data_IF_770662107788
#
_entry.id   IF_770662107788
#
_cell.length_a   1.000
_cell.length_b   1.000
_cell.length_c   1.000
_cell.angle_alpha   90.00
_cell.angle_beta   90.00
_cell.angle_gamma   90.00
#
_symmetry.space_group_name_H-M   'P 1'
#
loop_
_entity.id
_entity.type
_entity.pdbx_description
1 polymer ?
#
# COMPACT_ATOMS: atom_id res chain seq x y z
N UNK A 1 14.95 8.22 16.13
CA UNK A 1 13.56 8.48 15.61
C UNK A 1 12.64 7.98 16.81
N UNK A 2 13.77 6.47 16.62
CA UNK A 2 12.76 5.38 17.55
C UNK A 2 12.64 5.68 19.32
N UNK A 3 14.03 5.89 19.74
CA UNK A 3 14.29 6.11 21.26
C UNK A 3 13.07 7.57 21.09
N UNK A 4 13.00 8.73 20.74
CA UNK A 4 12.01 9.62 20.75
C UNK A 4 10.32 9.37 21.01
N UNK A 5 9.96 8.11 19.89
CA UNK A 5 8.52 8.03 19.99
C UNK A 5 8.43 6.66 21.53
N UNK A 6 9.24 6.06 21.94
CA UNK A 6 9.28 5.04 22.83
C UNK A 6 9.24 5.97 23.96
N UNK A 7 9.62 6.90 24.23
CA UNK A 7 9.85 7.96 25.36
C UNK A 7 10.22 7.29 26.58
N UNK A 8 11.23 6.51 26.58
CA UNK A 8 12.32 5.63 27.51
C UNK A 8 11.70 4.28 27.73
N UNK A 9 10.53 3.33 27.18
CA UNK A 9 10.33 2.12 27.27
C UNK A 9 11.41 1.75 26.31
N UNK A 10 11.76 0.52 27.10
CA UNK A 10 13.00 0.17 26.60
C UNK A 10 12.19 -1.36 25.83
N UNK A 11 11.36 -1.68 26.13
CA UNK A 11 10.81 -3.07 25.54
C UNK A 11 10.31 -2.38 24.16
N UNK A 12 11.09 -3.19 23.00
CA UNK A 12 10.93 -2.56 21.47
C UNK A 12 9.92 -3.26 20.69
N UNK A 13 9.61 -4.46 21.48
CA UNK A 13 8.74 -5.57 20.72
C UNK A 13 7.29 -5.61 21.25
N UNK A 14 6.91 -4.43 21.70
CA UNK A 14 5.81 -3.58 22.53
C UNK A 14 4.72 -3.95 21.20
N UNK A 15 3.99 -4.38 21.19
CA UNK A 15 2.86 -4.80 19.79
C UNK A 15 1.99 -3.53 19.79
N UNK A 16 1.97 -2.95 20.93
CA UNK A 16 1.05 -0.92 20.56
C UNK A 16 2.17 -0.39 19.98
N UNK A 17 3.33 -0.06 19.76
CA UNK A 17 4.45 0.52 19.33
C UNK A 17 4.55 -0.22 17.90
N UNK A 18 4.20 -2.01 17.63
CA UNK A 18 4.68 -2.60 16.50
C UNK A 18 4.13 -3.39 16.27
N UNK A 19 3.12 -2.68 15.02
CA UNK A 19 1.63 -3.89 15.01
C UNK A 19 1.71 -4.95 14.63
N UNK A 20 3.13 -5.23 13.62
CA UNK A 20 2.93 -6.78 13.18
C UNK A 20 3.36 -7.87 14.31
N UNK A 21 3.53 -7.15 15.72
CA UNK A 21 3.94 -8.27 16.54
C UNK A 21 2.49 -8.74 16.97
N UNK A 22 1.54 -7.45 16.81
CA UNK A 22 -0.07 -8.24 17.35
C UNK A 22 -0.80 -9.08 16.94
N UNK A 23 -1.74 -9.81 17.80
CA UNK A 23 -2.72 -10.29 17.45
C UNK A 23 -3.50 -9.59 16.56
N UNK A 24 -3.80 -10.04 15.13
CA UNK A 24 -4.38 -9.10 14.28
C UNK A 24 -5.82 -9.68 14.27
N UNK A 25 -6.27 -11.16 15.22
CA UNK A 25 -7.80 -11.20 14.62
C UNK A 25 -8.82 -10.55 15.19
N UNK A 26 -9.61 -10.40 14.49
CA UNK A 26 -10.70 -9.76 14.66
C UNK A 26 -10.57 -8.05 13.79
N UNK A 27 -9.33 -8.12 13.50
CA UNK A 27 -9.32 -6.24 12.45
C UNK A 27 -10.18 -6.81 11.20
N UNK A 28 -10.96 -5.09 11.38
CA UNK A 28 -11.81 -5.35 9.81
C UNK A 28 -11.46 -5.53 8.63
N UNK A 29 -11.86 -5.46 7.70
CA UNK A 29 -11.26 -5.90 6.27
C UNK A 29 -10.30 -4.44 6.11
N UNK A 30 -9.14 -4.81 5.29
CA UNK A 30 -8.05 -3.82 5.83
C UNK A 30 -7.38 -4.02 4.19
N UNK A 31 -7.26 -2.52 3.55
CA UNK A 31 -6.56 -1.92 2.65
C UNK A 31 -5.31 -1.68 3.41
N UNK A 32 -4.32 -2.26 2.47
CA UNK A 32 -2.88 -1.93 2.62
C UNK A 32 -1.90 -1.30 1.33
N UNK A 33 -1.62 -0.18 1.65
CA UNK A 33 -1.30 0.74 -0.19
C UNK A 33 0.31 1.00 0.11
N UNK A 34 1.65 0.35 -0.91
CA UNK A 34 2.53 1.27 -0.32
C UNK A 34 3.07 1.59 -1.32
N UNK A 35 4.46 2.42 -1.66
CA UNK A 35 4.92 2.31 -2.97
C UNK A 35 6.15 1.26 -3.50
N UNK A 36 6.26 1.45 -4.72
CA UNK A 36 7.49 0.45 -5.43
C UNK A 36 8.86 0.78 -4.52
N UNK A 37 8.89 2.03 -4.76
CA UNK A 37 10.35 2.53 -3.93
C UNK A 37 10.11 2.98 -2.64
N UNK A 38 9.35 2.51 -1.85
CA UNK A 38 9.00 2.76 -0.63
C UNK A 38 10.27 1.66 0.60
N UNK A 39 10.99 2.38 1.41
CA UNK A 39 11.67 1.88 2.21
C UNK A 39 11.04 1.06 3.20
N UNK A 40 9.52 1.00 3.70
CA UNK A 40 9.08 0.62 4.64
C UNK A 40 7.90 -0.32 3.87
N UNK A 41 8.06 -0.74 2.50
CA UNK A 41 7.60 -1.53 1.96
C UNK A 41 7.76 -3.43 2.18
N UNK A 42 8.54 -3.57 2.84
CA UNK A 42 9.01 -5.04 3.40
C UNK A 42 7.56 -5.27 4.73
N UNK A 43 7.88 -4.16 5.38
CA UNK A 43 6.44 -3.63 6.68
C UNK A 43 5.63 -4.12 6.40
N UNK A 44 4.78 -3.51 4.69
CA UNK A 44 3.43 -3.56 4.39
C UNK A 44 3.07 -4.97 3.86
N UNK A 45 4.07 -5.47 3.19
CA UNK A 45 3.73 -6.97 2.89
C UNK A 45 4.13 -7.62 3.91
N UNK A 46 4.59 -7.45 5.00
CA UNK A 46 5.07 -8.58 6.82
C UNK A 46 3.33 -7.98 7.22
N UNK A 47 3.03 -7.34 7.16
CA UNK A 47 1.82 -7.24 7.53
C UNK A 47 0.96 -7.92 6.78
N UNK A 48 0.71 -7.33 6.07
CA UNK A 48 -0.36 -8.14 5.03
C UNK A 48 -0.23 -9.79 5.11
N UNK A 49 0.92 -10.46 5.18
CA UNK A 49 0.92 -11.79 5.14
C UNK A 49 0.41 -11.90 6.93
N UNK A 50 1.05 -11.48 8.31
CA UNK A 50 0.07 -11.25 8.90
C UNK A 50 -1.52 -11.41 9.19
N UNK A 51 -1.41 -10.40 8.55
CA UNK A 51 -3.61 -10.57 8.61
C UNK A 51 -4.08 -11.97 7.93
N UNK A 52 -3.32 -12.45 6.87
CA UNK A 52 -3.39 -13.77 6.65
C UNK A 52 -3.58 -14.80 7.38
N UNK A 53 -2.23 -15.05 7.93
CA UNK A 53 -2.24 -15.65 9.15
C UNK A 53 -3.08 -15.66 9.83
N UNK A 54 -4.13 -14.59 10.50
CA UNK A 54 -4.93 -13.94 11.44
C UNK A 54 -6.21 -14.71 10.75
N UNK A 55 -6.60 -14.86 9.39
CA UNK A 55 -8.00 -14.80 8.72
C UNK A 55 -8.54 -13.41 8.87
N UNK A 56 -7.80 -12.84 8.59
CA UNK A 56 -8.69 -10.90 8.37
C UNK A 56 -8.49 -10.91 7.06
N UNK A 57 -9.49 -10.11 6.40
CA UNK A 57 -9.62 -10.15 5.39
C UNK A 57 -8.62 -8.60 4.91
N UNK A 58 -7.29 -8.69 4.54
CA UNK A 58 -6.84 -8.09 3.57
C UNK A 58 -6.08 -7.54 2.48
N UNK A 59 -6.21 -6.60 1.40
CA UNK A 59 -5.35 -6.69 0.39
C UNK A 59 -4.19 -5.36 0.45
N UNK A 60 -3.48 -5.75 -0.76
CA UNK A 60 -2.22 -5.20 -0.47
C UNK A 60 -1.83 -4.82 -2.12
N UNK A 61 -1.72 -3.52 -2.22
CA UNK A 61 -1.67 -2.68 -3.67
C UNK A 61 -0.36 -1.81 -3.51
N UNK A 62 1.00 -2.04 -4.13
CA UNK A 62 2.13 -1.77 -4.47
C UNK A 62 2.02 -1.12 -5.64
N UNK A 63 2.27 0.41 -5.50
CA UNK A 63 2.01 1.21 -6.59
C UNK A 63 3.67 2.01 -7.09
N UNK A 64 3.46 1.20 -8.44
CA UNK A 64 4.59 1.49 -9.39
C UNK A 64 5.37 2.87 -9.48
N UNK A 65 6.53 2.82 -9.49
CA UNK A 65 7.62 4.29 -9.54
C UNK A 65 6.95 5.26 -8.63
N UNK A 66 6.26 4.59 -7.26
CA UNK A 66 6.02 5.86 -6.44
C UNK A 66 6.59 5.80 -5.35
N UNK A 67 6.69 6.94 -4.56
CA UNK A 67 7.87 7.04 -3.61
C UNK A 67 6.95 7.17 -1.97
N UNK A 68 7.65 7.16 -0.91
CA UNK A 68 7.34 7.41 0.39
C UNK A 68 6.13 8.55 0.14
N UNK A 69 4.76 8.34 0.61
CA UNK A 69 3.84 8.99 1.10
C UNK A 69 3.42 9.51 -0.47
N UNK A 70 3.53 9.11 -1.56
CA UNK A 70 2.97 9.41 -2.67
C UNK A 70 1.43 10.49 -2.85
N UNK A 71 0.52 9.81 -2.30
CA UNK A 71 -0.85 10.55 -1.92
C UNK A 71 -0.77 12.27 -1.12
N UNK A 72 0.26 12.10 -1.00
CA UNK A 72 0.28 13.84 -0.29
C UNK A 72 0.38 14.68 -1.63
N UNK A 73 0.81 13.86 -3.02
CA UNK A 73 0.72 14.56 -4.13
C UNK A 73 -0.24 14.93 -4.38
N UNK A 74 -1.75 14.80 -4.17
CA UNK A 74 -3.30 14.79 -4.84
C UNK A 74 -3.47 16.34 -4.61
N UNK A 75 -3.90 16.71 -5.66
CA UNK A 75 -4.75 16.47 -7.38
C UNK A 75 -3.23 15.95 -8.45
N UNK A 76 -2.12 16.76 -7.79
CA UNK A 76 -0.68 17.02 -8.75
C UNK A 76 -0.78 16.04 -9.52
N UNK A 77 -1.29 14.85 -8.97
CA UNK A 77 -0.50 13.07 -9.24
C UNK A 77 -1.81 12.79 -9.55
N UNK A 78 -1.47 12.12 -10.78
CA UNK A 78 -2.73 11.22 -10.84
C UNK A 78 -3.07 9.87 -10.45
N UNK A 79 -1.83 9.27 -9.91
CA UNK A 79 -1.82 7.79 -9.58
C UNK A 79 -1.68 8.15 -7.93
N UNK A 80 -2.09 9.37 -7.06
CA UNK A 80 -2.04 9.72 -5.94
C UNK A 80 -4.08 9.97 -5.85
N UNK A 81 -4.41 10.37 -6.48
CA UNK A 81 -5.91 10.54 -6.80
C UNK A 81 -6.37 9.32 -7.29
N UNK A 82 -5.52 8.48 -7.86
CA UNK A 82 -6.24 6.75 -8.18
C UNK A 82 -6.05 6.44 -6.91
N UNK A 83 -4.88 6.02 -6.21
CA UNK A 83 -4.80 5.10 -5.04
C UNK A 83 -5.69 6.07 -3.81
N UNK A 84 -6.44 7.05 -3.55
CA UNK A 84 -7.27 8.01 -2.68
C UNK A 84 -8.40 7.33 -2.97
N UNK A 85 -9.23 7.37 -4.75
CA UNK A 85 -10.27 6.52 -4.89
C UNK A 85 -10.07 5.42 -4.71
N UNK A 86 -9.42 4.32 -4.41
CA UNK A 86 -9.34 3.04 -4.34
C UNK A 86 -9.68 2.58 -2.34
N UNK A 87 -9.09 3.51 -1.99
CA UNK A 87 -9.25 3.40 -0.71
C UNK A 87 -10.98 3.73 -0.32
N UNK A 88 -11.65 4.61 -1.18
CA UNK A 88 -13.09 4.87 -0.89
C UNK A 88 -13.71 3.59 -1.64
N UNK A 89 -13.75 3.02 -2.82
CA UNK A 89 -14.15 1.71 -3.23
C UNK A 89 -14.03 0.42 -2.44
N UNK A 90 -12.78 0.81 -1.75
CA UNK A 90 -12.29 -0.99 -0.70
C UNK A 90 -14.10 -0.79 0.58
N UNK A 91 -14.39 0.30 0.94
CA UNK A 91 -15.42 0.34 1.89
C UNK A 91 -16.61 0.09 1.39
N UNK A 92 -17.62 -0.88 1.48
CA UNK A 92 -18.52 -1.70 0.87
C UNK A 92 -19.18 -0.80 0.12
N UNK A 93 -18.70 -1.57 -1.21
CA UNK A 93 -20.22 -1.94 -1.88
C UNK A 93 -20.44 -3.99 -2.44
N UNK A 94 -19.36 -4.29 -2.00
CA UNK A 94 -19.56 -6.34 -2.18
C UNK A 94 -18.83 -6.96 -1.73
N UNK A 95 -19.95 -7.81 -1.51
CA UNK A 95 -19.05 -9.36 -0.52
C UNK A 95 -18.29 -9.96 -1.08
N UNK A 96 -17.19 -10.42 -1.52
CA UNK A 96 -16.19 -10.97 -2.38
C UNK A 96 -14.91 -10.89 -1.76
N UNK A 97 -14.43 -11.86 -0.16
CA UNK A 97 -13.12 -11.84 -0.40
C UNK A 97 -12.46 -12.55 -1.51
N UNK A 98 -11.53 -11.89 -1.95
CA UNK A 98 -10.45 -12.81 -2.34
C UNK A 98 -8.79 -11.43 -2.17
N UNK A 99 -7.93 -12.20 -1.70
CA UNK A 99 -5.97 -11.74 -1.16
C UNK A 99 -5.91 -11.69 -2.81
N UNK A 100 -6.18 -10.15 -3.35
CA UNK A 100 -5.34 -10.17 -4.67
C UNK A 100 -4.08 -9.23 -4.46
N UNK A 101 -3.38 -9.74 -4.75
CA UNK A 101 -1.56 -8.83 -5.10
C UNK A 101 -2.21 -8.10 -6.21
N UNK A 102 -2.70 -6.83 -6.38
CA UNK A 102 -3.17 -6.29 -7.87
C UNK A 102 -1.77 -5.81 -7.93
N UNK A 103 -0.71 -6.57 -8.87
CA UNK A 103 0.47 -5.70 -9.45
C UNK A 103 -0.39 -5.17 -10.73
N UNK A 104 -0.38 -3.67 -10.27
CA UNK A 104 -0.81 -3.02 -11.39
C UNK A 104 0.31 -2.59 -12.87
N UNK A 105 0.33 -3.71 -13.43
CA UNK A 105 1.07 -3.47 -14.75
C UNK A 105 0.51 -3.60 -16.01
N UNK A 106 -0.35 -2.80 -16.67
CA UNK A 106 0.20 -2.53 -18.03
C UNK A 106 0.50 -1.18 -18.77
N UNK A 107 1.65 -0.58 -18.66
CA UNK A 107 2.13 0.61 -19.24
C UNK A 107 2.34 0.38 -20.83
N UNK A 108 1.16 0.51 -21.43
CA UNK A 108 1.30 0.60 -22.88
C UNK A 108 0.12 1.69 -23.23
N UNK A 109 0.90 2.72 -23.29
CA UNK A 109 0.52 4.47 -23.87
C UNK A 109 1.85 5.24 -24.46
N UNK A 110 2.37 4.72 -25.45
CA UNK A 110 2.29 5.55 -26.72
C UNK A 110 3.63 6.55 -26.63
N UNK A 111 5.13 6.41 -27.05
CA UNK A 111 5.67 7.31 -27.52
C UNK A 111 6.78 6.35 -28.21
N UNK A 112 6.70 6.54 -29.78
CA UNK A 112 7.32 7.26 -30.87
C UNK A 112 6.16 6.69 -31.90
N UNK A 113 5.35 7.79 -32.50
CA UNK A 113 4.79 7.87 -33.84
C UNK A 113 5.01 9.55 -33.94
N UNK A 114 6.20 9.71 -33.90
CA UNK A 114 6.50 11.15 -34.92
C UNK A 114 8.01 11.21 -34.99
N UNK A 115 8.42 10.84 -36.00
CA UNK A 115 9.53 11.22 -37.30
C UNK A 115 8.93 11.36 -38.70
N UNK A 116 8.08 12.13 -39.15
CA UNK A 116 7.94 12.43 -40.58
C UNK A 116 8.72 12.39 -41.25
N UNK A 117 8.53 12.05 -42.43
CA UNK A 117 8.25 12.84 -43.88
C UNK A 117 10.35 13.27 -44.26
N UNK A 118 10.90 12.45 -45.24
CA UNK A 118 11.80 13.29 -46.34
C UNK A 118 11.92 12.36 -47.47
N UNK A 119 10.88 11.88 -48.97
CA UNK A 119 11.42 12.53 -49.70
C UNK A 119 11.62 11.26 -50.75
#
# INVERSE_FOLDING_TARGET
MRESYLGGVTDRDDSLASPVLADLRGLPRTLVQTAELEALRPDAELFTARCAESMVDCSLQVWPGMIHVWLNFTPRLSEAAEALRAVADCWPNDHKGSVRSVYFRDFSATLLSDRGHAS
#
